data_IF_570803165712
#
_entry.id   IF_570803165712
#
_cell.length_a   1.000
_cell.length_b   1.000
_cell.length_c   1.000
_cell.angle_alpha   90.00
_cell.angle_beta   90.00
_cell.angle_gamma   90.00
#
_symmetry.space_group_name_H-M   'P 1'
#
loop_
_entity.id
_entity.type
_entity.pdbx_description
1 polymer ?
#
# COMPACT_ATOMS: atom_id res chain seq x y z
N UNK A 1 -3.74 2.16 2.85
CA UNK A 1 -2.94 2.34 3.22
C UNK A 1 -2.72 3.68 3.92
N UNK A 2 -3.29 4.72 3.91
CA UNK A 2 -3.93 5.97 4.64
C UNK A 2 -3.86 5.71 5.70
N UNK A 3 -4.62 4.87 6.01
CA UNK A 3 -5.25 3.99 7.10
C UNK A 3 -4.40 4.08 8.36
N UNK A 4 -3.20 3.42 7.65
CA UNK A 4 -2.23 3.05 8.98
C UNK A 4 -1.00 4.75 9.16
N UNK A 5 -1.03 5.63 8.27
CA UNK A 5 -0.26 6.89 8.48
C UNK A 5 -1.14 7.83 8.93
N UNK A 6 -2.41 7.65 8.78
CA UNK A 6 -3.18 9.11 9.10
C UNK A 6 -4.32 8.76 10.20
N UNK A 7 -4.51 7.80 10.44
CA UNK A 7 -5.54 7.43 11.51
C UNK A 7 -4.78 6.73 13.07
N UNK A 8 -3.60 6.51 12.59
CA UNK A 8 -3.16 6.00 14.36
C UNK A 8 -1.47 6.48 14.38
N UNK A 9 -1.43 6.83 13.47
CA UNK A 9 0.41 7.76 13.42
C UNK A 9 1.18 6.66 13.58
N UNK A 10 1.31 5.58 13.49
CA UNK A 10 2.42 3.94 13.57
C UNK A 10 3.55 4.17 13.16
N UNK A 11 3.55 4.98 11.40
CA UNK A 11 4.79 4.67 10.09
C UNK A 11 4.85 6.07 10.15
N UNK A 12 5.91 6.66 10.03
CA UNK A 12 6.38 7.80 9.63
C UNK A 12 6.11 7.30 7.78
N UNK A 13 6.46 6.44 7.32
CA UNK A 13 6.40 6.34 5.66
C UNK A 13 5.38 4.97 5.55
N UNK A 14 4.19 4.76 4.47
CA UNK A 14 4.48 3.51 4.18
C UNK A 14 3.93 3.67 2.44
N UNK A 15 4.42 2.68 1.74
CA UNK A 15 4.03 2.50 0.23
C UNK A 15 4.05 1.47 -0.25
N UNK A 16 3.44 1.06 -1.53
CA UNK A 16 3.69 -0.37 -2.00
C UNK A 16 4.25 0.21 -3.35
N UNK A 17 5.33 -1.03 -4.00
CA UNK A 17 6.27 -0.54 -4.93
C UNK A 17 5.76 -1.93 -5.47
N UNK A 18 6.24 -1.78 -7.25
CA UNK A 18 6.65 -2.58 -8.09
C UNK A 18 7.78 -2.74 -8.41
N UNK A 19 8.38 -3.54 -8.80
CA UNK A 19 9.87 -3.81 -10.05
C UNK A 19 9.79 -5.23 -10.84
N UNK A 20 10.23 -4.19 -12.05
CA UNK A 20 9.62 -5.17 -12.99
C UNK A 20 10.81 -6.08 -13.76
N UNK A 21 10.86 -7.18 -13.92
CA UNK A 21 12.58 -8.03 -14.34
C UNK A 21 11.52 -8.42 -15.84
N UNK A 22 12.56 -8.90 -16.83
CA UNK A 22 12.60 -9.55 -17.94
C UNK A 22 11.43 -10.86 -18.05
N UNK A 23 11.30 -11.87 -17.11
CA UNK A 23 10.77 -12.47 -17.04
C UNK A 23 9.78 -12.99 -15.71
N UNK A 24 9.69 -12.22 -14.79
CA UNK A 24 9.21 -11.67 -13.31
C UNK A 24 8.88 -10.39 -12.65
N UNK A 25 8.31 -10.63 -11.46
CA UNK A 25 8.51 -9.14 -11.03
C UNK A 25 8.02 -9.65 -9.92
N UNK A 26 8.54 -8.49 -8.71
CA UNK A 26 8.54 -8.40 -7.61
C UNK A 26 7.51 -6.96 -7.22
N UNK A 27 6.79 -7.43 -6.41
CA UNK A 27 6.08 -6.40 -5.74
C UNK A 27 5.55 -6.65 -4.01
N UNK A 28 5.82 -5.21 -3.33
CA UNK A 28 5.68 -5.37 -2.05
C UNK A 28 5.77 -4.23 -1.55
N UNK A 29 5.46 -3.69 0.17
CA UNK A 29 5.16 -2.85 0.86
C UNK A 29 6.44 -2.35 1.96
N UNK A 30 6.46 -1.12 1.75
CA UNK A 30 8.00 -0.72 2.35
C UNK A 30 7.10 0.00 3.66
N UNK A 31 7.02 -0.06 5.11
CA UNK A 31 7.05 0.66 6.04
C UNK A 31 8.14 1.26 6.35
N UNK A 32 8.00 2.38 7.49
CA UNK A 32 8.86 2.93 8.09
C UNK A 32 8.69 2.77 9.54
N UNK A 33 9.11 2.38 10.36
CA UNK A 33 8.23 2.56 11.96
C UNK A 33 9.14 2.34 12.95
N UNK A 34 8.91 2.33 14.28
CA UNK A 34 9.51 1.95 15.27
C UNK A 34 9.56 0.59 15.43
N UNK A 35 10.66 -0.25 16.39
CA UNK A 35 10.61 -1.36 16.31
C UNK A 35 9.70 -2.02 17.17
N UNK A 36 8.96 -1.41 17.98
CA UNK A 36 7.97 -1.99 19.16
C UNK A 36 6.80 -1.32 18.34
N UNK A 37 6.45 -0.98 17.22
CA UNK A 37 5.00 -1.48 16.54
C UNK A 37 5.34 -2.14 15.03
N UNK A 38 6.40 -2.70 14.59
CA UNK A 38 6.80 -3.48 13.62
C UNK A 38 5.75 -4.52 13.64
N UNK A 39 5.24 -5.27 14.19
CA UNK A 39 4.32 -6.77 14.63
C UNK A 39 2.92 -5.52 14.22
N UNK A 40 2.28 -4.61 15.16
CA UNK A 40 0.75 -4.23 14.70
C UNK A 40 1.02 -3.29 13.35
N UNK A 41 2.31 -3.39 12.85
CA UNK A 41 1.93 -2.46 11.05
C UNK A 41 1.74 -3.61 10.29
N UNK A 42 2.28 -4.47 11.01
CA UNK A 42 2.47 -6.07 9.97
C UNK A 42 1.07 -6.65 9.84
N UNK A 43 0.78 -6.42 11.09
CA UNK A 43 -0.94 -6.96 11.28
C UNK A 43 -2.09 -6.32 10.52
N UNK A 44 -2.03 -4.79 10.44
CA UNK A 44 -2.01 -4.10 9.67
C UNK A 44 -2.17 -4.05 7.92
N UNK A 45 -1.30 -4.24 7.96
CA UNK A 45 -0.70 -4.11 6.37
C UNK A 45 -1.45 -5.57 5.90
N UNK A 46 -1.53 -6.78 6.51
CA UNK A 46 -2.26 -7.70 6.90
C UNK A 46 -3.82 -7.94 6.21
N UNK A 47 -4.24 -7.32 7.45
CA UNK A 47 -5.75 -6.73 7.18
C UNK A 47 -6.05 -6.01 6.23
N UNK A 48 -6.16 -4.88 5.53
CA UNK A 48 -5.96 -4.51 4.59
C UNK A 48 -5.47 -4.91 3.42
N UNK A 49 -4.71 -5.72 2.93
CA UNK A 49 -4.46 -6.51 2.09
C UNK A 49 -5.79 -7.75 1.83
N UNK A 50 -6.13 -8.00 2.66
CA UNK A 50 -7.48 -9.24 3.20
C UNK A 50 -8.69 -8.11 2.73
N UNK A 51 -8.98 -7.52 2.83
CA UNK A 51 -10.16 -6.57 3.00
C UNK A 51 -10.15 -6.29 1.43
N UNK A 52 -8.91 -6.00 0.56
CA UNK A 52 -8.72 -5.67 -0.74
C UNK A 52 -9.37 -6.83 -1.34
N UNK A 53 -8.97 -7.79 -0.88
CA UNK A 53 -9.08 -9.42 -1.49
C UNK A 53 -10.36 -9.70 -1.90
N UNK A 54 -10.82 -9.22 -0.34
CA UNK A 54 -12.63 -9.92 -0.07
C UNK A 54 -13.34 -8.69 -1.02
N UNK A 55 -13.22 -7.44 -0.78
CA UNK A 55 -14.27 -6.33 -1.13
C UNK A 55 -13.99 -6.17 -2.87
N UNK A 56 -12.71 -6.33 -3.15
CA UNK A 56 -12.02 -5.75 -4.62
C UNK A 56 -11.77 -4.18 -4.28
N UNK A 57 -11.38 -3.50 -5.81
CA UNK A 57 -11.42 -2.34 -5.82
C UNK A 57 -12.29 -2.03 -6.73
N UNK A 58 -12.75 -0.89 -5.70
CA UNK A 58 -13.77 -0.03 -6.36
C UNK A 58 -13.87 0.66 -7.52
N UNK A 59 -14.77 1.47 -8.11
CA UNK A 59 -14.69 1.97 -9.45
C UNK A 59 -14.02 3.28 -9.52
N UNK A 60 -14.48 4.29 -8.39
CA UNK A 60 -14.05 5.35 -7.67
C UNK A 60 -12.29 4.93 -7.54
N UNK A 61 -12.00 3.90 -6.64
CA UNK A 61 -10.11 3.66 -6.57
C UNK A 61 -10.07 4.03 -7.90
N UNK A 62 -10.35 2.74 -8.90
CA UNK A 62 -9.78 2.73 -10.11
C UNK A 62 -9.31 3.71 -10.71
N UNK A 63 -10.23 4.57 -10.86
CA UNK A 63 -10.63 5.47 -11.91
C UNK A 63 -9.53 6.93 -11.46
N UNK A 64 -9.19 6.91 -9.60
CA UNK A 64 -8.10 7.44 -9.38
C UNK A 64 -6.82 7.68 -9.42
N UNK A 65 -6.46 5.78 -9.70
CA UNK A 65 -5.52 5.42 -9.24
C UNK A 65 -5.19 5.58 -11.19
N UNK A 66 -6.26 5.41 -12.05
CA UNK A 66 -5.44 5.65 -13.19
C UNK A 66 -5.31 7.50 -13.65
N UNK A 67 -5.74 8.19 -12.60
CA UNK A 67 -5.57 9.51 -13.26
C UNK A 67 -4.00 9.77 -11.89
N UNK A 68 -4.06 9.38 -11.07
CA UNK A 68 -2.36 9.56 -10.47
C UNK A 68 -1.56 9.02 -11.37
N UNK A 69 -1.50 7.47 -12.17
CA UNK A 69 -0.78 6.76 -12.85
C UNK A 69 -0.16 7.98 -14.19
N UNK A 70 -1.06 8.61 -14.90
CA UNK A 70 -1.09 9.49 -16.25
C UNK A 70 -0.88 10.65 -15.30
N UNK A 71 -0.64 11.13 -14.31
CA UNK A 71 -0.05 12.73 -13.55
C UNK A 71 1.39 12.41 -13.80
N UNK A 72 2.07 11.18 -13.05
CA UNK A 72 3.30 10.77 -12.72
C UNK A 72 3.93 10.57 -14.00
N UNK A 73 3.27 10.31 -15.60
CA UNK A 73 4.13 9.79 -16.41
C UNK A 73 4.40 11.11 -17.36
N UNK A 74 3.84 12.51 -17.25
CA UNK A 74 3.91 13.58 -17.88
C UNK A 74 5.46 14.52 -16.92
#
# INVERSE_FOLDING_TARGET
FTTIREERGLVYTVYSFRTSYADTGAWGIYAGTTPDQADTVLDLVHEELSTLVEEGITPDELDRARGAMRGGLA
#
